data_IF_900593704450
#
_entry.id   IF_900593704450
#
_cell.length_a   1.000
_cell.length_b   1.000
_cell.length_c   1.000
_cell.angle_alpha   90.00
_cell.angle_beta   90.00
_cell.angle_gamma   90.00
#
_symmetry.space_group_name_H-M   'P 1'
#
loop_
_entity.id
_entity.type
_entity.pdbx_description
1 polymer ?
#
# COMPACT_ATOMS: atom_id res chain seq x y z
N UNK A 1 28.60 -0.78 15.09
CA UNK A 1 28.30 0.06 16.43
C UNK A 1 26.82 0.59 16.48
N UNK A 2 26.33 0.84 15.20
CA UNK A 2 24.97 1.05 14.59
C UNK A 2 23.65 0.35 15.47
N UNK A 3 24.11 -1.52 15.70
CA UNK A 3 22.78 -1.98 16.27
C UNK A 3 23.18 -1.61 17.73
N UNK A 4 23.85 -1.25 18.51
CA UNK A 4 23.72 -1.14 19.56
C UNK A 4 23.18 -0.32 20.32
N UNK A 5 22.80 0.88 19.51
CA UNK A 5 22.06 2.03 20.13
C UNK A 5 20.89 1.95 20.74
N UNK A 6 20.11 2.24 21.07
CA UNK A 6 18.24 1.82 21.64
C UNK A 6 17.64 1.29 20.58
N UNK A 7 17.08 0.38 19.29
CA UNK A 7 16.86 0.63 18.36
C UNK A 7 15.18 0.84 18.14
N UNK A 8 14.85 1.97 19.32
CA UNK A 8 14.07 3.01 19.16
C UNK A 8 14.15 4.13 19.88
N UNK A 9 13.39 5.33 19.35
CA UNK A 9 12.94 6.75 19.64
C UNK A 9 11.86 6.46 20.93
N UNK A 10 12.29 7.25 21.90
CA UNK A 10 11.07 7.45 22.92
C UNK A 10 10.20 8.88 22.90
N UNK A 11 9.39 9.19 21.86
CA UNK A 11 8.47 10.38 21.93
C UNK A 11 7.33 10.66 22.64
N UNK A 12 7.47 11.32 23.30
CA UNK A 12 5.90 10.98 24.84
C UNK A 12 5.54 9.21 24.99
N UNK A 13 4.38 9.51 24.45
CA UNK A 13 3.85 8.00 24.71
C UNK A 13 4.43 7.11 23.77
N UNK A 14 5.07 7.35 22.48
CA UNK A 14 5.51 6.78 21.50
C UNK A 14 7.05 6.04 21.34
N UNK A 15 6.93 4.65 21.17
CA UNK A 15 8.16 4.08 20.99
C UNK A 15 8.59 4.35 19.67
N UNK A 16 8.93 4.92 18.96
CA UNK A 16 9.33 4.38 17.43
C UNK A 16 10.18 3.90 17.07
N UNK A 17 10.18 2.86 16.08
CA UNK A 17 11.48 1.95 15.77
C UNK A 17 12.24 2.55 14.26
N UNK A 18 13.32 3.01 14.94
CA UNK A 18 14.41 3.66 13.86
C UNK A 18 15.27 3.04 13.00
N UNK A 19 15.42 1.61 13.80
CA UNK A 19 15.67 0.44 13.18
C UNK A 19 15.47 -0.17 11.81
N UNK A 20 14.07 0.25 11.95
CA UNK A 20 13.49 -1.16 10.89
C UNK A 20 13.63 -0.65 9.25
N UNK A 21 14.52 0.28 9.20
CA UNK A 21 15.36 0.40 7.65
C UNK A 21 16.12 -0.27 7.86
N UNK A 22 17.34 -0.67 8.73
CA UNK A 22 18.20 -1.53 8.59
C UNK A 22 18.30 -2.73 8.60
N UNK A 23 16.95 -3.57 9.28
CA UNK A 23 16.30 -4.47 9.16
C UNK A 23 15.91 -4.87 7.93
N UNK A 24 14.24 -4.37 7.64
CA UNK A 24 13.67 -4.67 6.70
C UNK A 24 13.78 -3.69 5.45
N UNK A 25 14.97 -2.86 5.13
CA UNK A 25 14.62 -1.71 4.47
C UNK A 25 14.00 -0.83 3.93
N UNK A 26 12.71 -0.24 4.85
CA UNK A 26 11.47 0.65 4.78
C UNK A 26 11.39 0.76 6.55
N UNK A 27 11.73 2.36 6.49
CA UNK A 27 11.03 2.70 7.98
C UNK A 27 9.87 2.50 8.05
N UNK A 28 9.28 2.67 9.30
CA UNK A 28 8.18 2.42 10.33
C UNK A 28 6.99 2.87 10.07
N UNK A 29 6.47 2.46 9.28
CA UNK A 29 4.84 3.31 8.78
C UNK A 29 4.15 3.55 10.02
N UNK A 30 3.88 4.59 10.63
CA UNK A 30 2.43 5.16 11.50
C UNK A 30 1.03 5.08 11.10
N UNK A 31 0.22 3.20 11.52
CA UNK A 31 -0.72 3.63 11.82
C UNK A 31 -1.92 4.22 12.82
N UNK A 32 -2.14 5.24 11.87
CA UNK A 32 -3.21 6.47 12.79
C UNK A 32 -4.48 6.27 13.02
N UNK A 33 -4.66 5.01 12.57
CA UNK A 33 -6.20 4.62 13.14
C UNK A 33 -6.25 4.54 14.78
N UNK A 34 -7.00 4.85 15.56
CA UNK A 34 -7.23 4.93 16.87
C UNK A 34 -6.23 5.80 17.90
N UNK A 35 -4.89 6.26 17.10
CA UNK A 35 -4.16 7.12 17.32
C UNK A 35 -4.42 8.64 17.87
N UNK A 36 -4.05 9.65 18.56
CA UNK A 36 -4.54 10.92 19.12
C UNK A 36 -3.76 11.61 18.15
N UNK A 37 -4.04 12.98 17.75
CA UNK A 37 -2.92 13.93 17.16
C UNK A 37 -1.58 14.35 17.46
N UNK A 38 -1.25 14.02 18.63
CA UNK A 38 -0.04 14.37 19.68
C UNK A 38 0.52 13.02 19.50
N UNK A 39 -0.33 11.79 19.26
CA UNK A 39 0.94 10.35 19.35
C UNK A 39 1.34 9.81 18.17
N UNK A 40 0.58 10.71 16.97
CA UNK A 40 0.97 10.46 15.70
C UNK A 40 1.82 11.99 15.06
N UNK A 41 1.48 12.94 15.97
CA UNK A 41 3.10 14.17 15.61
C UNK A 41 4.33 13.58 16.15
N UNK A 42 4.13 13.32 17.38
CA UNK A 42 5.42 12.37 18.41
C UNK A 42 6.40 11.27 17.22
N UNK A 43 5.21 10.38 17.14
CA UNK A 43 5.46 8.93 16.72
C UNK A 43 6.05 9.86 14.90
N UNK A 44 5.36 10.84 13.78
CA UNK A 44 6.30 10.81 12.98
C UNK A 44 7.15 12.15 13.11
N UNK A 45 7.43 12.83 13.89
CA UNK A 45 8.51 13.73 14.55
C UNK A 45 9.84 13.05 14.53
N UNK A 46 10.02 11.58 15.38
CA UNK A 46 11.07 10.54 15.55
C UNK A 46 11.29 9.86 14.64
N UNK A 47 10.40 9.40 13.47
CA UNK A 47 10.91 9.07 11.98
C UNK A 47 11.55 9.94 11.30
N UNK A 48 10.48 11.21 10.96
CA UNK A 48 11.70 12.08 10.67
C UNK A 48 13.16 12.55 10.73
N UNK A 49 13.09 12.62 12.11
CA UNK A 49 14.48 12.64 12.73
C UNK A 49 15.36 12.05 12.57
N UNK A 50 14.92 10.66 12.55
CA UNK A 50 15.93 9.90 12.41
C UNK A 50 15.84 9.11 10.85
N UNK A 51 15.11 10.09 9.60
CA UNK A 51 15.29 8.88 8.53
C UNK A 51 14.98 10.23 7.80
N UNK A 52 15.04 11.46 8.23
CA UNK A 52 14.64 12.61 7.33
C UNK A 52 12.95 12.60 6.31
N UNK A 53 12.45 11.09 6.72
CA UNK A 53 10.79 11.08 5.95
C UNK A 53 10.43 10.18 7.18
N UNK A 54 8.90 10.39 6.80
CA UNK A 54 7.98 9.31 7.33
C UNK A 54 6.80 9.15 6.86
N UNK A 55 5.93 8.02 6.65
CA UNK A 55 4.30 7.51 6.53
C UNK A 55 4.06 7.56 7.88
N UNK A 56 2.57 7.94 7.27
CA UNK A 56 1.60 7.63 8.20
C UNK A 56 0.38 7.36 7.66
N UNK A 57 -0.64 5.85 8.09
CA UNK A 57 -1.24 5.50 6.86
C UNK A 57 -2.62 5.95 7.82
N UNK A 58 -4.43 5.96 7.23
CA UNK A 58 -5.44 5.58 7.80
C UNK A 58 -5.20 7.20 8.51
N UNK A 59 -4.89 8.60 8.07
CA UNK A 59 -5.36 9.18 8.61
C UNK A 59 -6.29 10.18 8.80
N UNK A 60 -7.12 10.78 8.85
CA UNK A 60 -8.24 11.75 8.96
C UNK A 60 -8.15 12.46 8.54
N UNK A 61 -9.15 13.08 7.64
CA UNK A 61 -8.81 14.50 6.91
C UNK A 61 -8.52 15.65 7.40
N UNK A 62 -9.20 14.92 8.89
CA UNK A 62 -9.00 16.57 9.79
C UNK A 62 -7.26 16.48 10.87
N UNK A 63 -7.44 15.55 11.17
CA UNK A 63 -5.68 14.99 11.64
C UNK A 63 -4.56 15.64 10.08
N UNK A 64 -5.00 15.23 9.38
CA UNK A 64 -4.09 15.76 8.18
C UNK A 64 -3.99 17.12 7.82
N UNK A 65 -5.26 18.25 7.98
CA UNK A 65 -4.88 19.39 8.24
C UNK A 65 -4.54 19.44 9.36
N UNK A 66 -4.15 19.14 10.30
CA UNK A 66 -3.44 19.80 11.43
C UNK A 66 -2.18 19.43 11.62
N UNK A 67 -1.74 17.97 10.98
CA UNK A 67 -0.28 17.26 10.55
C UNK A 67 0.35 18.54 9.94
N UNK A 68 -0.80 19.21 8.69
CA UNK A 68 0.27 20.16 8.22
C UNK A 68 0.56 20.98 8.59
N UNK A 69 0.33 21.77 9.59
CA UNK A 69 0.58 22.57 10.35
C UNK A 69 1.90 22.46 10.87
N UNK A 70 1.78 21.38 11.47
CA UNK A 70 3.37 20.80 12.04
C UNK A 70 4.48 20.28 11.07
N UNK A 71 4.16 19.62 10.21
CA UNK A 71 4.71 19.45 9.30
C UNK A 71 4.42 20.12 7.68
N UNK A 72 5.22 20.84 7.32
CA UNK A 72 4.82 21.93 6.19
C UNK A 72 5.01 21.80 5.03
N UNK A 73 5.70 20.63 5.25
CA UNK A 73 6.19 19.89 3.67
C UNK A 73 5.75 18.51 3.41
N UNK A 74 5.04 18.32 4.69
CA UNK A 74 4.36 17.21 4.67
C UNK A 74 3.02 17.32 3.63
N UNK A 75 2.68 16.20 3.33
CA UNK A 75 1.00 15.92 2.37
C UNK A 75 0.03 14.80 2.95
N UNK A 76 -0.84 15.27 2.85
CA UNK A 76 -1.85 14.54 2.78
C UNK A 76 -2.61 14.27 1.90
N UNK A 77 -2.74 13.27 1.57
CA UNK A 77 -4.06 12.71 0.52
C UNK A 77 -5.45 12.01 0.58
N UNK A 78 -6.47 12.83 0.99
CA UNK A 78 -7.44 12.41 1.60
C UNK A 78 -8.32 11.08 0.70
N UNK A 79 -7.81 10.41 -0.04
CA UNK A 79 -8.73 9.25 -1.00
C UNK A 79 -7.59 8.03 -0.62
N UNK A 80 -6.15 7.93 -0.51
CA UNK A 80 -5.14 7.02 0.11
C UNK A 80 -5.34 7.13 1.55
N UNK A 81 -5.94 8.26 2.45
CA UNK A 81 -5.85 8.73 3.99
C UNK A 81 -3.88 8.98 4.07
N UNK A 82 -3.04 8.65 3.46
CA UNK A 82 -2.12 8.79 3.98
C UNK A 82 -1.29 10.33 4.21
N UNK A 83 -0.65 10.47 5.24
CA UNK A 83 -0.07 11.52 5.37
C UNK A 83 1.71 11.31 4.97
N UNK A 84 2.55 11.83 4.39
CA UNK A 84 3.99 11.30 4.16
C UNK A 84 4.96 12.95 4.34
N UNK A 85 5.58 12.84 4.96
CA UNK A 85 6.79 13.77 4.90
C UNK A 85 8.32 13.41 4.13
N UNK A 86 8.47 14.15 2.92
CA UNK A 86 9.68 13.73 2.49
C UNK A 86 9.41 12.31 1.91
N UNK A 87 10.65 11.97 1.65
CA UNK A 87 10.69 10.04 0.53
C UNK A 87 11.94 9.38 0.75
N UNK A 88 11.88 8.36 0.60
CA UNK A 88 13.29 7.80 0.56
C UNK A 88 14.26 8.01 -0.79
N UNK A 89 15.45 7.53 -0.83
CA UNK A 89 16.22 7.66 -1.94
C UNK A 89 15.37 6.56 -3.17
N UNK A 90 15.14 7.28 -4.42
CA UNK A 90 15.03 6.03 -5.50
C UNK A 90 15.83 5.64 -5.92
N UNK A 91 15.12 3.95 -5.64
CA UNK A 91 15.95 2.52 -5.82
C UNK A 91 16.69 2.77 -7.47
N UNK A 92 15.59 2.37 -8.39
CA UNK A 92 15.88 2.56 -9.72
C UNK A 92 15.11 3.46 -10.22
N UNK A 93 15.39 4.41 -11.91
CA UNK A 93 14.47 4.49 -12.67
C UNK A 93 14.15 4.01 -13.49
N UNK A 94 14.53 2.49 -13.78
CA UNK A 94 14.10 1.42 -14.81
C UNK A 94 12.83 0.71 -14.33
N UNK A 95 12.62 -0.03 -12.80
CA UNK A 95 11.78 -0.73 -12.49
C UNK A 95 9.62 0.39 -11.99
N UNK A 96 9.25 -0.24 -12.60
CA UNK A 96 7.81 0.48 -12.51
C UNK A 96 7.42 -0.56 -12.14
N UNK A 97 6.61 -0.63 -11.14
CA UNK A 97 5.53 -1.76 -10.33
C UNK A 97 4.11 -0.73 -11.18
N UNK A 98 3.41 -1.61 -11.47
CA UNK A 98 1.75 -1.46 -12.13
C UNK A 98 0.87 -1.32 -10.73
N UNK A 99 0.42 -0.56 -10.74
CA UNK A 99 -0.90 -0.47 -9.36
C UNK A 99 -2.33 -0.63 -10.20
N UNK A 100 -2.96 -1.73 -10.41
CA UNK A 100 -4.32 -2.13 -11.08
C UNK A 100 -5.14 -1.93 -10.15
N UNK A 101 -6.33 -1.75 -10.29
CA UNK A 101 -7.72 -1.49 -9.83
C UNK A 101 -9.27 -1.64 -10.64
N UNK A 102 -9.84 -2.48 -10.02
CA UNK A 102 -10.67 -3.23 -10.32
C UNK A 102 -12.06 -2.02 -10.97
N UNK A 103 -12.48 -1.55 -9.89
CA UNK A 103 -12.87 -0.64 -9.85
C UNK A 103 -12.66 0.95 -9.19
N UNK A 104 -13.57 1.79 -9.54
CA UNK A 104 -13.46 3.22 -8.89
C UNK A 104 -13.65 3.08 -7.18
N UNK A 105 -14.38 2.01 -6.99
CA UNK A 105 -14.26 1.72 -5.48
C UNK A 105 -13.12 1.54 -4.72
N UNK A 106 -12.27 0.91 -5.47
CA UNK A 106 -10.93 0.24 -4.97
C UNK A 106 -9.70 1.47 -5.23
N UNK A 107 -10.38 2.59 -5.90
CA UNK A 107 -9.33 4.12 -5.73
C UNK A 107 -8.65 4.08 -4.76
N UNK A 108 -8.89 4.09 -2.99
CA UNK A 108 -8.53 4.39 -2.17
C UNK A 108 -7.19 3.68 -1.81
N UNK A 109 -7.97 2.12 -1.63
CA UNK A 109 -6.79 1.04 -1.53
C UNK A 109 -5.24 1.51 -2.91
N UNK A 110 -5.82 1.48 -4.20
CA UNK A 110 -4.95 1.20 -5.31
C UNK A 110 -3.78 2.66 -5.05
N UNK A 111 -4.56 3.92 -4.56
CA UNK A 111 -3.58 5.04 -3.97
C UNK A 111 -2.71 4.75 -2.62
N UNK A 112 -3.58 4.03 -1.81
CA UNK A 112 -2.64 3.61 -0.87
C UNK A 112 -0.73 2.86 -1.14
N UNK A 113 -1.40 1.99 -1.96
CA UNK A 113 -0.27 1.24 -2.64
C UNK A 113 0.62 1.93 -3.19
N UNK A 114 -0.10 2.87 -4.05
CA UNK A 114 0.60 3.48 -5.27
C UNK A 114 1.67 4.47 -4.33
N UNK A 115 1.32 5.00 -3.43
CA UNK A 115 1.56 6.19 -2.99
C UNK A 115 3.17 5.89 -1.67
N UNK A 116 2.94 4.52 -1.14
CA UNK A 116 3.73 3.64 -0.67
C UNK A 116 4.59 3.66 -1.43
N UNK A 117 4.37 3.03 -2.64
CA UNK A 117 5.60 2.69 -3.49
C UNK A 117 6.31 3.97 -3.96
N UNK A 118 5.75 4.97 -4.25
CA UNK A 118 6.01 6.44 -4.55
C UNK A 118 6.89 6.37 -2.97
N UNK A 119 6.76 6.65 -2.25
CA UNK A 119 7.12 6.93 -0.73
C UNK A 119 8.62 6.25 -0.41
N UNK A 120 8.55 4.67 -0.87
CA UNK A 120 9.64 3.85 -1.06
C UNK A 120 10.50 4.23 -1.71
N UNK A 121 10.71 5.15 -2.92
CA UNK A 121 11.37 5.57 -4.11
C UNK A 121 11.52 4.63 -5.20
N UNK A 122 10.08 3.85 -5.24
CA UNK A 122 10.13 2.98 -6.53
C UNK A 122 8.80 3.57 -7.54
N UNK A 123 9.04 3.65 -8.84
CA UNK A 123 8.07 4.04 -9.57
C UNK A 123 6.43 3.29 -9.50
N UNK A 124 5.64 4.17 -9.45
CA UNK A 124 3.92 3.15 -9.73
C UNK A 124 3.15 3.82 -10.60
N UNK A 125 3.23 2.72 -11.56
CA UNK A 125 1.72 2.97 -12.97
C UNK A 125 0.66 2.88 -12.43
N UNK A 126 -0.44 3.64 -12.31
CA UNK A 126 -1.74 3.47 -12.03
C UNK A 126 -2.43 3.48 -13.08
N UNK A 127 -3.22 1.80 -13.16
CA UNK A 127 -3.96 1.04 -14.38
C UNK A 127 -5.25 0.69 -13.30
N UNK A 128 -6.27 2.16 -13.90
CA UNK A 128 -7.19 2.49 -12.75
C UNK A 128 -8.81 2.03 -13.77
N UNK A 129 -10.24 1.15 -13.23
CA UNK A 129 -11.03 1.18 -13.89
C UNK A 129 -10.75 0.15 -14.69
N UNK A 130 -10.05 -1.41 -14.46
CA UNK A 130 -9.89 -2.13 -15.64
C UNK A 130 -10.79 -3.74 -15.09
N UNK A 131 -11.58 -3.42 -14.17
CA UNK A 131 -12.68 -5.00 -13.69
C UNK A 131 -12.95 -5.53 -15.53
N UNK A 132 -13.51 -6.82 -14.59
CA UNK A 132 -13.44 -8.10 -15.59
C UNK A 132 -14.87 -7.52 -16.19
N UNK A 133 -16.01 -7.07 -15.83
CA UNK A 133 -17.00 -7.15 -16.60
C UNK A 133 -16.87 -5.90 -17.77
N UNK A 134 -15.50 -5.07 -17.92
CA UNK A 134 -14.75 -4.28 -19.00
C UNK A 134 -13.65 -4.72 -19.41
N UNK A 135 -13.12 -6.00 -19.75
CA UNK A 135 -11.98 -7.01 -20.37
C UNK A 135 -11.21 -5.73 -20.83
N UNK A 136 -12.10 -5.58 -21.99
CA UNK A 136 -11.33 -4.65 -23.38
C UNK A 136 -10.56 -3.29 -22.74
N UNK A 137 -10.59 -2.84 -21.37
CA UNK A 137 -9.92 -1.81 -20.97
C UNK A 137 -8.72 -2.06 -20.56
N UNK A 138 -8.90 -3.50 -19.95
CA UNK A 138 -7.52 -3.87 -19.39
C UNK A 138 -6.59 -4.58 -20.63
N UNK A 139 -7.35 -5.32 -21.58
CA UNK A 139 -6.72 -5.57 -22.67
C UNK A 139 -5.84 -4.35 -23.71
N UNK A 140 -6.57 -3.16 -23.83
CA UNK A 140 -6.11 -2.37 -23.89
C UNK A 140 -4.57 -1.27 -23.37
N UNK A 141 -4.45 -2.27 -21.90
CA UNK A 141 -3.09 -1.78 -21.16
C UNK A 141 -1.85 -2.74 -21.15
N UNK A 142 -2.56 -4.38 -22.13
CA UNK A 142 -1.84 -5.11 -21.67
C UNK A 142 0.25 -4.74 -22.11
N UNK A 143 0.03 -4.60 -23.05
CA UNK A 143 1.45 -4.08 -23.56
C UNK A 143 2.20 -3.20 -21.97
N UNK A 144 1.57 -2.27 -21.54
CA UNK A 144 2.42 -1.67 -20.19
C UNK A 144 2.56 -2.49 -19.10
N UNK A 145 1.21 -3.75 -19.15
CA UNK A 145 1.29 -4.16 -18.34
C UNK A 145 2.67 -5.59 -18.54
N UNK A 146 2.56 -5.72 -19.36
CA UNK A 146 3.98 -6.99 -19.64
C UNK A 146 5.53 -6.05 -19.76
N UNK A 147 5.38 -5.29 -19.23
CA UNK A 147 6.89 -4.02 -19.33
C UNK A 147 6.67 -3.94 -17.44
N UNK A 148 5.58 -3.98 -17.07
CA UNK A 148 5.96 -4.36 -15.72
C UNK A 148 6.72 -5.03 -14.95
N UNK A 149 7.78 -4.87 -13.29
CA UNK A 149 8.44 -6.01 -13.05
C UNK A 149 7.45 -6.63 -12.11
N UNK A 150 6.61 -5.44 -11.71
CA UNK A 150 5.81 -6.08 -10.29
C UNK A 150 4.05 -5.80 -10.79
N UNK A 151 3.01 -6.47 -10.35
CA UNK A 151 1.56 -5.81 -10.72
C UNK A 151 0.97 -6.28 -9.41
N UNK A 152 0.49 -5.10 -8.64
CA UNK A 152 -0.05 -4.83 -7.50
C UNK A 152 -1.87 -5.03 -7.87
N UNK A 153 -2.28 -5.63 -7.60
CA UNK A 153 -3.95 -6.07 -8.53
C UNK A 153 -4.77 -6.15 -7.23
N UNK A 154 -5.86 -4.66 -7.16
CA UNK A 154 -6.77 -4.11 -6.59
C UNK A 154 -8.17 -4.72 -7.22
N UNK A 155 -8.91 -5.68 -6.32
CA UNK A 155 -9.98 -5.76 -6.42
C UNK A 155 -11.14 -6.27 -5.48
N UNK A 156 -12.70 -6.18 -5.57
CA UNK A 156 -13.68 -6.36 -4.83
C UNK A 156 -14.39 -7.50 -5.35
N UNK A 157 -15.47 -7.62 -4.97
CA UNK A 157 -16.65 -8.45 -5.07
C UNK A 157 -15.88 -9.66 -5.52
N UNK A 158 -15.88 -10.83 -6.16
CA UNK A 158 -15.67 -12.10 -6.71
C UNK A 158 -14.32 -12.23 -6.77
N UNK A 159 -13.57 -10.94 -6.86
CA UNK A 159 -11.80 -11.35 -7.11
C UNK A 159 -10.86 -11.97 -8.17
N UNK A 160 -11.49 -11.61 -9.13
CA UNK A 160 -11.62 -12.44 -10.31
C UNK A 160 -10.22 -11.59 -11.17
N UNK A 161 -9.64 -10.13 -11.04
CA UNK A 161 -8.99 -9.85 -12.00
C UNK A 161 -7.99 -9.85 -11.80
N UNK A 162 -7.23 -10.37 -10.54
CA UNK A 162 -5.95 -10.67 -10.26
C UNK A 162 -5.94 -12.12 -10.84
N UNK A 163 -6.46 -12.87 -11.13
CA UNK A 163 -6.34 -14.26 -12.14
C UNK A 163 -6.53 -13.65 -13.39
N UNK A 164 -6.94 -13.10 -14.25
CA UNK A 164 -7.29 -12.56 -15.77
C UNK A 164 -5.30 -11.94 -15.71
N UNK A 165 -5.05 -11.05 -14.59
CA UNK A 165 -3.93 -10.35 -14.82
C UNK A 165 -2.55 -11.28 -14.85
N UNK A 166 -2.99 -12.42 -14.18
CA UNK A 166 -1.86 -13.70 -14.17
C UNK A 166 -2.03 -14.15 -15.09
N UNK A 167 -2.97 -14.57 -15.87
CA UNK A 167 -3.07 -14.95 -17.26
C UNK A 167 -2.01 -14.71 -17.99
N UNK A 168 -2.01 -13.14 -17.77
CA UNK A 168 -1.81 -12.29 -19.14
C UNK A 168 -0.10 -11.78 -19.26
N UNK A 169 0.90 -12.00 -17.43
CA UNK A 169 1.89 -11.14 -17.37
C UNK A 169 2.75 -12.23 -17.11
N UNK A 170 3.99 -12.00 -17.18
CA UNK A 170 4.91 -12.90 -16.04
C UNK A 170 5.69 -12.46 -15.43
N UNK A 171 5.49 -10.95 -14.98
CA UNK A 171 5.82 -10.48 -13.81
C UNK A 171 5.22 -11.26 -12.79
N UNK A 172 5.44 -10.76 -11.08
CA UNK A 172 4.77 -11.40 -9.83
C UNK A 172 3.78 -10.44 -9.55
N UNK A 173 2.42 -11.39 -9.23
CA UNK A 173 1.21 -10.78 -9.25
C UNK A 173 0.99 -10.97 -7.75
N UNK A 174 0.78 -9.40 -7.22
CA UNK A 174 0.31 -9.28 -5.76
C UNK A 174 -1.21 -8.93 -5.88
N UNK A 175 -2.00 -9.91 -5.54
CA UNK A 175 -3.42 -10.24 -5.27
C UNK A 175 -3.74 -9.14 -4.04
N UNK A 176 -4.56 -7.78 -3.92
CA UNK A 176 -4.98 -7.54 -2.80
C UNK A 176 -6.74 -7.51 -3.28
N UNK A 177 -7.19 -7.87 -1.78
CA UNK A 177 -8.67 -8.10 -1.78
C UNK A 177 -9.03 -7.02 -1.31
N UNK A 178 -10.62 -6.71 -1.86
CA UNK A 178 -11.12 -5.37 -0.80
C UNK A 178 -12.08 -5.39 -0.68
N UNK A 179 -12.59 -4.76 0.74
CA UNK A 179 -14.24 -4.85 0.87
C UNK A 179 -15.29 -4.68 -0.12
N UNK A 180 -14.95 -4.01 -1.22
CA UNK A 180 -16.12 -3.50 -2.04
C UNK A 180 -16.87 -4.79 -2.76
N UNK A 181 -18.01 -4.53 -2.47
CA UNK A 181 -19.08 -5.32 -2.97
C UNK A 181 -20.47 -5.63 -2.27
N UNK A 182 -20.89 -6.45 -3.18
CA UNK A 182 -22.35 -6.52 -2.40
C UNK A 182 -23.30 -8.14 -2.60
N UNK A 183 -24.11 -8.07 -1.77
CA UNK A 183 -24.72 -9.75 -1.95
C UNK A 183 -23.93 -10.71 -1.34
N UNK A 184 -23.60 -11.69 -2.03
CA UNK A 184 -22.14 -12.98 -1.39
C UNK A 184 -21.11 -12.06 -0.92
N UNK A 185 -20.50 -10.55 -1.21
CA UNK A 185 -19.19 -10.38 -1.31
C UNK A 185 -18.36 -10.64 0.21
N UNK A 186 -19.36 -10.79 1.41
CA UNK A 186 -18.92 -10.76 3.13
C UNK A 186 -18.06 -10.44 3.09
N UNK A 187 -18.42 -8.37 3.01
CA UNK A 187 -17.04 -7.57 3.16
C UNK A 187 -15.47 -8.22 2.43
N UNK A 188 -15.46 -8.67 1.82
CA UNK A 188 -14.46 -9.14 0.51
C UNK A 188 -13.68 -10.64 1.19
N UNK A 189 -14.54 -11.03 1.52
CA UNK A 189 -14.33 -12.63 1.80
C UNK A 189 -14.45 -13.46 0.37
N UNK A 190 -15.33 -13.58 -0.17
CA UNK A 190 -15.36 -13.94 -1.18
C UNK A 190 -14.22 -13.58 -2.21
N UNK A 191 -13.82 -11.65 -2.40
CA UNK A 191 -12.67 -11.80 -3.07
C UNK A 191 -11.39 -12.50 -2.62
N UNK A 192 -10.99 -12.35 -1.34
CA UNK A 192 -10.23 -13.51 -0.69
C UNK A 192 -10.26 -14.64 -1.20
N UNK A 193 -11.04 -15.55 -0.80
CA UNK A 193 -11.32 -17.48 -1.30
C UNK A 193 -10.93 -17.20 -3.18
N UNK A 194 -11.60 -16.03 -3.63
CA UNK A 194 -11.26 -16.29 -5.23
C UNK A 194 -9.92 -16.10 -5.54
N UNK A 195 -9.48 -15.08 -4.84
CA UNK A 195 -7.85 -14.93 -5.41
C UNK A 195 -7.16 -15.96 -4.66
N UNK A 196 -7.14 -16.75 -3.21
CA UNK A 196 -6.77 -17.60 -2.74
C UNK A 196 -6.39 -19.31 -3.83
N UNK A 197 -8.02 -19.41 -4.26
CA UNK A 197 -8.23 -20.66 -5.57
C UNK A 197 -7.54 -20.14 -6.82
N UNK A 198 -6.73 -18.66 -6.94
CA UNK A 198 -6.73 -18.89 -8.15
C UNK A 198 -5.58 -19.57 -9.07
N UNK A 199 -6.04 -20.07 -10.62
CA UNK A 199 -4.71 -21.29 -11.09
C UNK A 199 -3.95 -20.72 -11.74
N UNK A 200 -4.03 -19.34 -11.74
CA UNK A 200 -2.78 -18.23 -12.50
C UNK A 200 -1.53 -18.54 -11.58
N UNK A 201 -0.33 -18.83 -12.50
CA UNK A 201 1.13 -19.16 -11.83
C UNK A 201 1.11 -17.67 -11.07
N UNK A 202 2.48 -17.72 -10.18
CA UNK A 202 2.92 -16.28 -9.53
C UNK A 202 1.95 -15.28 -9.38
N UNK A 203 0.92 -15.74 -8.46
CA UNK A 203 -0.15 -14.63 -8.49
C UNK A 203 0.42 -15.34 -6.23
N UNK A 204 0.43 -13.87 -5.76
CA UNK A 204 0.54 -13.93 -4.57
C UNK A 204 -0.53 -13.05 -3.75
N UNK A 205 -1.17 -13.60 -2.23
CA UNK A 205 -2.01 -12.58 -2.04
C UNK A 205 -1.92 -12.03 -0.94
N UNK A 206 -2.57 -10.50 -0.75
CA UNK A 206 -2.28 -9.32 0.51
C UNK A 206 -3.38 -9.51 0.77
N UNK A 207 -3.54 -9.33 2.54
CA UNK A 207 -4.60 -8.55 2.71
C UNK A 207 -4.86 -7.03 2.80
N UNK A 208 -5.90 -6.44 2.26
CA UNK A 208 -6.44 -4.93 3.07
C UNK A 208 -7.05 -4.82 3.22
N UNK A 209 -7.39 -5.00 4.92
CA UNK A 209 -8.65 -4.81 5.98
C UNK A 209 -8.41 -4.97 7.33
N UNK A 210 -9.53 -5.33 8.08
CA UNK A 210 -9.23 -5.53 9.65
C UNK A 210 -8.66 -7.00 10.00
N UNK A 211 -8.43 -7.65 9.10
CA UNK A 211 -8.21 -9.25 8.69
C UNK A 211 -6.92 -9.26 8.86
N UNK A 212 -5.19 -8.05 9.21
CA UNK A 212 -4.29 -7.81 8.92
C UNK A 212 -4.05 -9.62 9.73
N UNK A 213 -4.63 -10.01 10.38
CA UNK A 213 -3.49 -10.82 11.53
C UNK A 213 -3.40 -12.66 10.48
N UNK A 214 -4.13 -12.75 9.23
CA UNK A 214 -3.85 -14.49 8.91
C UNK A 214 -3.24 -14.77 7.49
N UNK A 215 -1.75 -13.59 7.06
CA UNK A 215 -1.23 -14.10 5.85
C UNK A 215 0.38 -14.79 6.56
N UNK A 216 0.33 -16.01 6.74
CA UNK A 216 2.14 -16.27 6.96
C UNK A 216 1.97 -16.75 4.96
N UNK A 217 2.81 -16.10 4.53
CA UNK A 217 3.78 -15.92 3.58
C UNK A 217 4.38 -17.58 3.23
N UNK A 218 3.86 -18.73 2.71
CA UNK A 218 4.10 -19.52 2.60
C UNK A 218 5.14 -19.63 0.98
N UNK A 219 6.38 -19.07 0.86
CA UNK A 219 6.93 -19.65 -0.10
C UNK A 219 7.17 -21.09 -0.42
#
# INVERSE_FOLDING_TARGET
>A
EKLRMLPYAEAGQVLADTHRVIRQGFPEAVYAEGKTLEQMTDALAALVSAHGCALATRVPVEAGVLLQQRFPTGRHDPVSRLYRVGQMKQVSESAEVAVVSAGTSDLPVAEEAAQTLEFAGVRAWRCNDVGVAGLHRLLAKVERLRAARIVIVIAGMEGALPSVVGGIVAAPVIAVPTSVGYGASLKGISALLGMLNSCASGLTDTFSGPWRLLAPIRL
#
